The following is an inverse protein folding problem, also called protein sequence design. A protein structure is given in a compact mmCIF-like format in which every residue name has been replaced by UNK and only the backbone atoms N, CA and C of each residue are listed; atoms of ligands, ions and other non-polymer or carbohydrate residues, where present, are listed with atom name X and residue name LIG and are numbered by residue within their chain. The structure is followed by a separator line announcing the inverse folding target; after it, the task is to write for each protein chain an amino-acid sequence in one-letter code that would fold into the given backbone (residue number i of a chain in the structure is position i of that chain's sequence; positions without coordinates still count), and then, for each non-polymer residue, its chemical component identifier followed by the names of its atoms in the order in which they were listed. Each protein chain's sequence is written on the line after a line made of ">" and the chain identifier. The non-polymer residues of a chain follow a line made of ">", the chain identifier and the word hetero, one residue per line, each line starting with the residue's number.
data_IF_252873022766
#
_entry.id   IF_252873022766
#
_cell.length_a   1.000
_cell.length_b   1.000
_cell.length_c   1.000
_cell.angle_alpha   90.00
_cell.angle_beta   90.00
_cell.angle_gamma   90.00
#
_symmetry.space_group_name_H-M   'P 1'
#
loop_
_entity.id
_entity.type
_entity.pdbx_description
1 polymer ?
#
# COMPACT_ATOMS: atom_id res chain seq x y z
N UNK A 1 1.00 -20.70 -5.46
CA UNK A 1 1.12 -22.25 -5.21
C UNK A 1 0.25 -22.29 -4.32
N UNK A 2 -0.28 -24.09 -5.07
CA UNK A 2 -1.85 -24.55 -3.93
C UNK A 2 -0.88 -24.93 -2.14
N UNK A 3 -1.60 -24.95 -1.34
CA UNK A 3 -1.80 -26.25 -0.21
C UNK A 3 -0.69 -27.40 -0.43
N UNK A 4 -1.27 -28.59 -1.16
CA UNK A 4 -0.92 -29.51 -1.31
C UNK A 4 0.55 -29.56 -1.95
N UNK A 5 1.00 -28.53 -2.32
CA UNK A 5 2.42 -28.44 -3.08
C UNK A 5 2.88 -27.78 -2.08
N UNK A 6 2.90 -26.70 -1.72
CA UNK A 6 3.76 -26.18 -0.35
C UNK A 6 4.03 -27.55 0.82
N UNK A 7 3.08 -28.32 1.28
CA UNK A 7 3.10 -29.09 2.06
C UNK A 7 4.24 -30.36 1.54
N UNK A 8 4.01 -30.45 0.21
CA UNK A 8 5.13 -31.56 -0.54
C UNK A 8 6.47 -31.03 -0.87
N UNK A 9 6.36 -29.73 -0.79
CA UNK A 9 7.89 -29.19 -0.98
C UNK A 9 8.34 -29.24 0.17
N UNK A 10 7.69 -28.32 1.18
CA UNK A 10 8.21 -28.36 2.75
C UNK A 10 8.81 -29.95 3.57
N UNK A 11 8.03 -30.94 2.75
CA UNK A 11 8.53 -32.70 3.51
C UNK A 11 9.78 -32.74 2.55
N UNK A 12 9.84 -32.24 1.11
CA UNK A 12 10.43 -33.18 0.53
C UNK A 12 12.34 -32.96 0.58
N UNK A 13 12.54 -33.58 1.31
CA UNK A 13 14.46 -34.02 1.76
C UNK A 13 14.33 -33.54 3.17
N UNK A 14 13.38 -34.36 4.18
CA UNK A 14 12.95 -34.36 5.50
C UNK A 14 12.15 -35.22 5.96
N UNK A 15 11.36 -35.69 5.15
CA UNK A 15 10.49 -36.68 5.65
C UNK A 15 10.01 -37.59 4.47
N UNK A 16 9.30 -39.01 4.51
CA UNK A 16 8.74 -39.62 3.17
C UNK A 16 7.17 -39.10 3.96
N UNK A 17 6.29 -39.41 3.06
CA UNK A 17 4.95 -39.32 3.59
C UNK A 17 4.25 -40.16 4.72
N UNK A 18 5.13 -41.80 5.21
CA UNK A 18 4.71 -42.57 6.30
C UNK A 18 5.26 -41.67 7.67
N UNK A 19 6.05 -41.21 7.30
CA UNK A 19 7.56 -40.21 8.07
C UNK A 19 6.48 -39.87 8.37
N UNK A 20 5.66 -38.50 7.65
CA UNK A 20 4.84 -37.06 8.15
C UNK A 20 3.82 -37.95 8.57
N UNK A 21 2.86 -38.95 8.17
CA UNK A 21 1.72 -39.22 8.23
C UNK A 21 2.12 -39.59 10.16
N UNK A 22 2.72 -40.48 10.25
CA UNK A 22 3.35 -41.12 11.84
C UNK A 22 3.24 -39.80 12.48
N UNK A 23 4.17 -39.14 12.24
CA UNK A 23 4.89 -37.27 13.21
C UNK A 23 3.38 -36.69 13.32
N UNK A 24 2.70 -36.55 12.87
CA UNK A 24 1.28 -36.28 12.80
C UNK A 24 -0.09 -36.64 12.91
N UNK A 25 0.40 -38.09 13.47
CA UNK A 25 -1.11 -38.60 13.88
C UNK A 25 -2.07 -39.20 12.77
N UNK A 26 -1.42 -39.69 11.36
CA UNK A 26 -2.51 -39.60 10.29
C UNK A 26 -1.61 -40.78 9.49
N UNK A 27 -2.82 -41.26 8.27
CA UNK A 27 -2.54 -41.98 7.40
C UNK A 27 -1.15 -41.86 6.47
N UNK A 28 -0.26 -42.28 5.81
CA UNK A 28 0.48 -41.77 4.69
C UNK A 28 -0.10 -41.78 3.89
N UNK A 29 -1.26 -42.40 3.56
CA UNK A 29 -2.38 -42.44 2.23
C UNK A 29 -3.13 -41.26 2.00
N UNK A 30 -3.61 -40.32 3.64
CA UNK A 30 -3.90 -39.01 3.61
C UNK A 30 -2.85 -37.88 3.27
N UNK A 31 -1.82 -38.11 3.57
CA UNK A 31 -0.75 -37.35 3.72
C UNK A 31 -0.65 -37.09 1.79
N UNK A 32 -0.61 -38.50 1.27
CA UNK A 32 -0.79 -38.21 -0.09
C UNK A 32 -1.91 -37.66 -0.89
N UNK A 33 -3.06 -37.80 -0.41
CA UNK A 33 -4.63 -36.75 -0.89
C UNK A 33 -4.08 -35.64 -0.44
N UNK A 34 -3.86 -35.16 0.38
CA UNK A 34 -3.45 -33.57 0.33
C UNK A 34 -2.70 -33.12 -0.44
N UNK A 35 -1.41 -33.88 -0.69
CA UNK A 35 -0.74 -33.20 -1.71
C UNK A 35 -0.60 -32.97 -2.60
N UNK A 36 -1.84 -33.64 -3.63
CA UNK A 36 -2.60 -34.04 -4.76
C UNK A 36 -3.77 -33.09 -4.78
N UNK A 37 -4.03 -32.31 -3.99
CA UNK A 37 -4.98 -31.83 -3.49
C UNK A 37 -6.31 -32.22 -3.32
N UNK A 38 -6.41 -33.34 -3.06
CA UNK A 38 -8.19 -34.38 -3.21
C UNK A 38 -8.63 -34.01 -1.97
N UNK A 39 -7.72 -33.83 -0.76
CA UNK A 39 -8.19 -33.85 0.54
C UNK A 39 -7.60 -32.39 0.85
N UNK A 40 -8.46 -31.42 1.77
CA UNK A 40 -8.14 -30.10 2.59
C UNK A 40 -7.97 -30.69 3.50
N UNK A 41 -6.89 -30.57 4.04
CA UNK A 41 -6.39 -31.07 5.81
C UNK A 41 -7.72 -30.12 7.17
N UNK A 42 -7.82 -30.72 8.16
CA UNK A 42 -8.30 -30.21 9.11
C UNK A 42 -8.23 -28.81 9.58
N UNK A 43 -8.18 -27.54 10.39
CA UNK A 43 -7.30 -26.61 11.09
C UNK A 43 -6.37 -27.26 12.32
N UNK A 44 -6.64 -28.13 13.22
CA UNK A 44 -6.20 -28.99 13.94
C UNK A 44 -4.39 -29.38 13.24
N UNK A 45 -4.89 -29.97 11.67
CA UNK A 45 -4.34 -30.79 11.01
C UNK A 45 -3.20 -29.98 10.50
N UNK A 46 -3.25 -28.59 9.83
CA UNK A 46 -2.58 -27.50 9.68
C UNK A 46 -1.85 -27.26 10.39
N UNK A 47 -2.14 -26.81 11.79
CA UNK A 47 -1.31 -26.51 12.84
C UNK A 47 -0.11 -27.51 12.81
N UNK A 48 -0.58 -29.04 13.19
CA UNK A 48 0.41 -29.91 12.99
C UNK A 48 1.57 -30.23 11.84
N UNK A 49 0.94 -29.75 10.99
CA UNK A 49 1.56 -29.86 9.99
C UNK A 49 2.89 -28.93 10.06
N UNK A 50 2.06 -27.65 10.52
CA UNK A 50 2.70 -26.43 10.08
C UNK A 50 3.65 -26.28 10.62
N UNK A 51 3.44 -26.67 12.34
CA UNK A 51 4.68 -26.90 13.14
C UNK A 51 5.94 -28.21 12.83
N UNK A 52 5.60 -29.05 12.31
CA UNK A 52 6.52 -30.45 12.00
C UNK A 52 7.20 -29.82 11.17
N UNK A 53 6.45 -29.08 9.72
CA UNK A 53 7.31 -28.38 8.80
C UNK A 53 8.24 -27.01 8.69
N UNK A 54 7.88 -26.69 10.04
CA UNK A 54 8.27 -24.90 9.90
C UNK A 54 8.08 -24.22 8.86
N UNK A 55 6.29 -24.18 8.72
CA UNK A 55 5.67 -23.40 7.84
C UNK A 55 5.16 -22.32 8.95
N UNK A 56 5.06 -21.12 8.14
CA UNK A 56 3.58 -20.10 8.62
C UNK A 56 2.64 -20.88 9.10
N UNK A 57 2.08 -20.85 10.26
CA UNK A 57 0.52 -21.56 10.49
C UNK A 57 -0.69 -21.00 10.06
N UNK A 58 -0.66 -19.21 10.11
CA UNK A 58 -0.88 -18.24 9.60
C UNK A 58 -1.81 -19.17 7.96
N UNK A 59 -0.52 -18.83 7.46
CA UNK A 59 -0.60 -19.12 5.83
C UNK A 59 -0.97 -20.19 5.62
N UNK A 60 -0.34 -21.58 6.16
CA UNK A 60 -1.44 -22.59 6.37
C UNK A 60 -2.77 -22.96 6.06
N UNK A 61 -3.39 -22.18 7.53
CA UNK A 61 -4.39 -22.21 7.66
C UNK A 61 -5.52 -21.48 6.59
N UNK A 62 -4.59 -20.24 6.45
CA UNK A 62 -5.61 -19.47 5.03
C UNK A 62 -5.55 -19.97 3.72
N UNK A 63 -4.20 -20.82 3.28
CA UNK A 63 -4.36 -21.80 2.03
C UNK A 63 -5.42 -22.65 2.26
N UNK A 64 -5.61 -23.14 3.44
CA UNK A 64 -6.82 -24.42 3.79
C UNK A 64 -8.09 -24.08 3.63
N UNK A 65 -8.54 -22.30 3.90
CA UNK A 65 -9.74 -21.97 3.90
C UNK A 65 -9.95 -21.80 2.54
N UNK A 66 -9.18 -21.51 2.02
CA UNK A 66 -9.10 -21.03 0.18
C UNK A 66 -9.31 -22.28 -0.53
N UNK A 67 -8.71 -23.55 0.01
CA UNK A 67 -9.21 -24.59 -0.87
C UNK A 67 -10.84 -25.19 -0.38
N UNK A 68 -10.76 -25.23 0.47
CA UNK A 68 -12.46 -25.52 1.31
C UNK A 68 -13.54 -24.63 0.75
N UNK A 69 -13.24 -23.10 0.46
CA UNK A 69 -14.63 -22.34 0.16
C UNK A 69 -14.46 -22.59 -1.52
N UNK A 70 -15.74 -21.76 -1.89
CA UNK A 70 -16.49 -21.57 -3.11
C UNK A 70 -16.96 -20.71 -3.24
N UNK A 71 -16.66 -19.91 -4.79
CA UNK A 71 -18.03 -18.86 -4.96
C UNK A 71 -17.25 -17.50 -4.44
N UNK A 72 -18.72 -16.82 -3.69
CA UNK A 72 -17.59 -15.76 -2.84
C UNK A 72 -17.11 -15.76 -1.90
N UNK A 73 -17.09 -17.11 -0.91
CA UNK A 73 -16.04 -17.01 -0.23
C UNK A 73 -14.72 -17.12 -0.37
N UNK A 74 -14.40 -17.60 -1.24
CA UNK A 74 -13.39 -18.08 -1.53
C UNK A 74 -12.51 -16.96 -2.48
N UNK A 75 -13.32 -15.91 -3.42
CA UNK A 75 -13.03 -15.00 -3.72
C UNK A 75 -12.14 -13.75 -3.02
N UNK A 76 -13.49 -13.60 -1.74
CA UNK A 76 -13.01 -12.87 -0.59
C UNK A 76 -11.46 -13.52 0.15
N UNK A 77 -11.36 -14.71 0.32
CA UNK A 77 -10.13 -14.91 0.17
C UNK A 77 -8.80 -15.06 -0.19
N UNK A 78 -9.21 -15.25 -1.17
CA UNK A 78 -8.01 -14.67 -2.04
C UNK A 78 -7.84 -13.04 -1.93
N UNK A 79 -8.45 -12.05 -2.05
CA UNK A 79 -8.05 -11.13 -1.90
C UNK A 79 -7.21 -10.41 -0.62
N UNK A 80 -7.89 -11.47 0.54
CA UNK A 80 -7.48 -11.37 1.69
C UNK A 80 -5.50 -11.71 1.74
N UNK A 81 -5.65 -12.69 1.18
CA UNK A 81 -4.01 -13.29 0.65
C UNK A 81 -3.29 -12.38 0.00
N UNK A 82 -3.84 -12.00 -1.27
CA UNK A 82 -3.41 -10.93 -2.35
C UNK A 82 -2.69 -9.54 -1.20
N UNK A 83 -3.94 -8.96 -0.27
CA UNK A 83 -3.80 -7.72 1.06
C UNK A 83 -2.30 -8.35 1.60
N UNK A 84 -2.56 -9.33 2.26
CA UNK A 84 -1.62 -9.71 3.27
C UNK A 84 -0.25 -10.11 2.87
N UNK A 85 -0.07 -10.00 1.61
CA UNK A 85 1.48 -10.33 0.74
C UNK A 85 1.75 -8.76 0.01
N UNK A 86 1.02 -8.22 0.33
CA UNK A 86 1.51 -6.30 0.21
C UNK A 86 2.16 -5.97 1.02
N UNK A 87 3.40 -5.52 0.23
CA UNK A 87 4.71 -5.13 1.10
C UNK A 87 4.05 -3.69 1.63
N UNK A 88 2.54 -2.88 1.09
CA UNK A 88 1.90 -2.16 2.05
C UNK A 88 1.56 -2.62 3.20
N UNK A 89 1.05 -3.77 3.31
CA UNK A 89 -0.01 -4.21 4.23
C UNK A 89 1.40 -4.83 5.67
N UNK A 90 2.36 -5.11 4.78
CA UNK A 90 3.23 -5.45 5.79
C UNK A 90 4.25 -4.39 6.11
N UNK A 91 4.05 -3.25 5.53
CA UNK A 91 4.98 -1.89 6.36
C UNK A 91 3.88 -1.44 7.36
N UNK A 92 2.74 -1.13 7.20
CA UNK A 92 1.61 -0.97 7.72
C UNK A 92 1.53 -1.75 9.39
N UNK A 93 1.63 -3.42 8.94
CA UNK A 93 1.86 -4.06 10.24
C UNK A 93 3.03 -3.73 10.76
N UNK A 94 3.75 -3.86 10.33
CA UNK A 94 5.77 -3.89 10.92
C UNK A 94 5.19 -2.39 12.01
N UNK A 95 5.26 -1.50 10.55
CA UNK A 95 5.26 -0.38 11.50
C UNK A 95 4.29 -0.03 12.95
N UNK A 96 3.41 -1.11 13.67
CA UNK A 96 2.48 -1.15 14.22
C UNK A 96 1.37 -0.05 14.74
N UNK A 97 1.19 0.83 13.43
CA UNK A 97 0.17 1.85 12.99
C UNK A 97 -0.69 1.52 13.18
N UNK A 98 -2.06 1.53 13.84
CA UNK A 98 -3.23 1.32 14.15
C UNK A 98 -3.58 2.64 12.61
N UNK A 99 -4.44 2.10 12.03
CA UNK A 99 -4.53 2.61 10.53
C UNK A 99 -5.75 2.54 11.16
N UNK A 100 -6.06 4.02 11.45
CA UNK A 100 -7.47 4.55 11.23
C UNK A 100 -8.70 4.29 11.05
N UNK A 101 -9.79 3.90 11.16
CA UNK A 101 -10.55 3.77 10.17
C UNK A 101 -10.59 4.82 8.80
N UNK A 102 -10.76 6.20 9.28
CA UNK A 102 -11.50 6.81 8.99
C UNK A 102 -10.26 7.16 7.99
N UNK A 103 -9.56 7.37 7.78
CA UNK A 103 -7.93 7.10 6.96
C UNK A 103 -8.61 6.34 5.93
N UNK A 104 -8.59 4.78 6.43
CA UNK A 104 -9.11 4.22 4.97
C UNK A 104 -10.50 4.22 4.24
N UNK A 105 -11.15 5.16 5.28
CA UNK A 105 -12.83 5.95 4.72
C UNK A 105 -12.21 6.87 3.14
N UNK A 106 -11.47 7.67 3.88
CA UNK A 106 -10.64 8.86 3.06
C UNK A 106 -9.79 8.39 1.76
N UNK A 107 -9.58 7.64 2.17
CA UNK A 107 -8.34 6.64 0.87
C UNK A 107 -9.65 6.56 -0.51
N UNK A 108 -10.88 5.20 0.60
CA UNK A 108 -11.70 5.03 -0.47
C UNK A 108 -12.89 6.05 -1.33
N UNK A 109 -12.38 7.27 -0.96
CA UNK A 109 -13.30 8.21 -1.85
C UNK A 109 -12.67 8.93 -2.78
N UNK A 110 -13.45 9.13 -3.88
CA UNK A 110 -13.78 8.99 -5.36
C UNK A 110 -12.76 10.21 -5.58
N UNK A 111 -12.31 11.24 -4.96
CA UNK A 111 -11.49 12.50 -5.21
C UNK A 111 -10.13 12.00 -4.77
N UNK A 112 -10.18 11.32 -3.20
CA UNK A 112 -8.32 10.85 -3.30
C UNK A 112 -8.09 9.57 -4.46
N UNK A 113 -9.11 8.67 -4.61
CA UNK A 113 -8.70 7.66 -5.68
C UNK A 113 -8.29 8.83 -6.89
N UNK A 114 -8.88 9.52 -6.97
CA UNK A 114 -8.28 9.86 -8.52
C UNK A 114 -6.98 11.20 -8.77
N UNK A 115 -6.63 11.41 -7.14
CA UNK A 115 -5.34 11.91 -7.05
C UNK A 115 -4.35 11.30 -6.72
N UNK A 116 -4.77 9.73 -6.30
CA UNK A 116 -3.64 8.59 -5.95
C UNK A 116 -3.72 8.18 -7.36
N UNK A 117 -4.45 7.75 -8.39
CA UNK A 117 -4.01 7.76 -9.78
C UNK A 117 -3.24 8.70 -10.79
N UNK A 118 -3.16 10.49 -9.97
CA UNK A 118 -2.10 11.00 -10.98
C UNK A 118 -0.57 10.48 -10.97
N UNK A 119 -0.26 10.09 -11.95
CA UNK A 119 0.96 10.03 -12.30
C UNK A 119 1.75 10.59 -12.33
N UNK A 120 1.18 11.84 -12.32
CA UNK A 120 2.47 12.99 -12.60
C UNK A 120 2.87 13.83 -11.28
N UNK A 121 1.39 13.70 -10.37
CA UNK A 121 1.47 14.42 -8.94
C UNK A 121 2.52 13.22 -8.14
N UNK A 122 2.08 11.92 -8.54
CA UNK A 122 2.60 10.84 -7.94
C UNK A 122 4.08 10.85 -8.28
N UNK A 123 4.64 10.82 -9.33
CA UNK A 123 6.50 11.49 -9.28
C UNK A 123 6.76 12.29 -8.80
N UNK A 124 6.28 14.00 -8.39
CA UNK A 124 6.29 14.79 -7.64
C UNK A 124 6.60 14.49 -6.52
N UNK A 125 5.47 14.00 -5.52
CA UNK A 125 5.58 13.47 -4.57
C UNK A 125 6.43 12.16 -3.98
N UNK A 126 7.53 11.74 -5.32
CA UNK A 126 8.24 11.14 -4.81
C UNK A 126 9.79 11.30 -4.37
N UNK A 127 10.13 13.29 -4.71
CA UNK A 127 10.63 14.11 -4.20
C UNK A 127 11.24 14.35 -2.81
N UNK A 128 11.76 13.66 -2.19
CA UNK A 128 12.36 14.09 -0.82
C UNK A 128 11.54 15.84 -0.32
N UNK A 129 12.57 16.58 -1.29
CA UNK A 129 12.13 18.04 -1.39
C UNK A 129 11.13 18.53 -1.22
N UNK A 130 10.14 18.03 -2.15
CA UNK A 130 8.81 18.40 -2.22
C UNK A 130 7.88 17.96 -0.94
N UNK A 131 8.44 16.39 -0.45
CA UNK A 131 7.95 16.24 0.47
C UNK A 131 8.21 16.41 1.72
N UNK A 132 8.89 17.03 1.63
CA UNK A 132 9.74 18.19 3.31
C UNK A 132 8.44 19.11 3.15
N UNK A 133 9.08 20.20 1.98
CA UNK A 133 8.42 21.48 1.85
C UNK A 133 6.67 21.07 1.85
N UNK A 134 6.04 20.05 1.67
CA UNK A 134 4.44 20.15 2.12
C UNK A 134 4.31 20.01 3.60
N UNK A 135 5.21 19.09 4.41
CA UNK A 135 5.30 19.38 5.88
C UNK A 135 5.17 21.03 6.58
N UNK A 136 5.64 21.86 5.78
CA UNK A 136 5.58 23.34 5.90
C UNK A 136 4.80 23.73 6.72
N UNK A 137 4.41 24.47 8.29
CA UNK A 137 3.07 24.91 8.07
C UNK A 137 2.65 25.93 7.53
N UNK A 138 3.50 27.30 6.96
CA UNK A 138 3.19 27.97 6.26
C UNK A 138 2.63 27.79 5.18
N UNK A 139 3.32 26.84 4.08
CA UNK A 139 2.72 26.46 2.93
C UNK A 139 1.19 25.77 2.99
N UNK A 140 0.92 24.66 4.23
CA UNK A 140 0.25 24.04 4.33
C UNK A 140 -1.19 25.26 4.67
N UNK A 141 -0.92 25.69 5.38
CA UNK A 141 -1.62 27.16 5.56
C UNK A 141 -2.73 28.13 4.30
N UNK A 142 -1.02 27.99 3.49
CA UNK A 142 -1.82 28.85 1.97
C UNK A 142 -2.76 27.42 0.86
N UNK A 143 -2.10 26.85 1.42
CA UNK A 143 -2.91 25.32 0.36
C UNK A 143 -4.13 25.32 0.76
N UNK A 144 -4.78 25.37 2.27
CA UNK A 144 -5.75 25.45 2.98
C UNK A 144 -6.81 26.70 2.70
N UNK A 145 -5.91 28.05 2.21
CA UNK A 145 -6.85 28.90 2.15
C UNK A 145 -7.65 28.79 0.35
N UNK A 146 -9.03 28.81 0.46
CA UNK A 146 -10.04 28.76 -0.79
C UNK A 146 -9.62 29.75 -1.52
N UNK A 147 -9.14 31.03 -1.17
CA UNK A 147 -8.50 31.75 -2.28
C UNK A 147 -7.79 31.36 -3.09
N UNK A 148 -6.74 30.27 -2.67
CA UNK A 148 -5.27 29.85 -3.16
C UNK A 148 -5.83 29.02 -4.01
N UNK A 149 -6.87 28.17 -3.38
CA UNK A 149 -7.34 27.13 -4.59
C UNK A 149 -8.17 27.23 -5.98
N UNK A 150 -8.93 28.69 -5.77
CA UNK A 150 -9.14 29.32 -6.53
C UNK A 150 -8.39 29.15 -7.57
N UNK A 151 -7.43 30.76 -7.48
CA UNK A 151 -5.94 30.58 -8.00
C UNK A 151 -5.04 29.43 -8.81
N UNK A 152 -4.89 28.25 -8.12
CA UNK A 152 -4.40 27.15 -8.16
C UNK A 152 -5.53 26.40 -9.49
N UNK A 153 -6.60 26.82 -9.64
CA UNK A 153 -7.41 25.89 -10.23
C UNK A 153 -7.84 26.82 -11.88
N UNK A 154 -7.08 27.83 -11.61
CA UNK A 154 -6.76 28.80 -13.21
C UNK A 154 -5.70 28.21 -13.63
N UNK A 155 -4.47 28.30 -12.76
CA UNK A 155 -3.30 28.05 -13.44
C UNK A 155 -3.47 26.80 -14.85
N UNK A 156 -3.92 26.01 -14.66
CA UNK A 156 -4.10 25.14 -15.97
C UNK A 156 -4.85 25.91 -17.37
N UNK A 157 -5.35 27.08 -16.83
CA UNK A 157 -6.23 27.97 -18.00
C UNK A 157 -4.70 28.64 -19.06
N UNK A 158 -3.70 29.17 -18.22
CA UNK A 158 -2.79 30.56 -18.14
C UNK A 158 -2.10 29.97 -19.73
N UNK A 159 -2.46 29.86 -20.79
CA UNK A 159 -1.57 28.67 -21.78
C UNK A 159 -0.08 29.81 -22.22
N UNK A 160 -0.08 31.20 -21.63
CA UNK A 160 0.76 32.26 -21.92
C UNK A 160 2.00 32.81 -20.72
N UNK A 161 2.31 31.93 -19.90
CA UNK A 161 3.06 32.22 -18.78
C UNK A 161 4.02 31.55 -18.41
N UNK A 162 5.21 31.42 -18.69
CA UNK A 162 6.34 30.58 -17.69
C UNK A 162 6.40 30.88 -16.35
N UNK A 163 5.48 29.99 -15.83
CA UNK A 163 5.01 30.46 -14.08
C UNK A 163 6.33 29.46 -14.05
N UNK A 164 6.93 28.01 -14.24
CA UNK A 164 8.35 27.53 -13.44
C UNK A 164 9.28 28.36 -13.72
N UNK A 165 9.58 29.04 -14.98
CA UNK A 165 10.56 29.70 -15.17
C UNK A 165 10.48 31.47 -14.17
N UNK A 166 9.34 31.88 -13.78
CA UNK A 166 9.06 32.78 -13.04
C UNK A 166 9.38 32.22 -11.59
N UNK A 167 9.15 31.50 -11.15
CA UNK A 167 9.22 31.00 -9.55
C UNK A 167 10.94 30.09 -9.42
N UNK A 168 11.21 30.06 -10.77
CA UNK A 168 12.90 30.03 -10.28
C UNK A 168 13.86 31.14 -10.50
N UNK A 169 13.38 31.82 -11.14
CA UNK A 169 13.82 33.39 -11.17
C UNK A 169 13.78 34.05 -9.91
N UNK A 170 12.38 33.72 -9.23
CA UNK A 170 12.34 34.24 -8.02
C UNK A 170 12.91 33.67 -6.80
N UNK A 171 13.06 32.17 -6.65
CA UNK A 171 13.79 31.56 -5.63
C UNK A 171 15.30 32.04 -5.71
N UNK A 172 16.12 32.56 -7.38
CA UNK A 172 16.77 32.76 -7.24
C UNK A 172 17.65 34.18 -6.48
N UNK A 173 16.25 35.48 -6.19
CA UNK A 173 16.64 36.66 -5.80
C UNK A 173 17.34 36.58 -4.13
N UNK A 174 18.23 37.45 -3.90
CA UNK A 174 18.22 37.76 -2.98
C UNK A 174 17.66 39.11 -2.01
N UNK A 175 17.78 39.12 -0.96
CA UNK A 175 16.52 39.98 -0.12
C UNK A 175 16.73 41.38 -0.30
N UNK A 176 17.28 42.10 -1.09
CA UNK A 176 16.77 43.21 -2.13
C UNK A 176 16.15 43.17 -3.16
N UNK A 177 16.43 42.34 -3.91
CA UNK A 177 15.49 42.02 -4.89
C UNK A 177 14.36 41.53 -4.59
N UNK A 178 14.04 40.96 -3.62
CA UNK A 178 12.92 40.22 -2.88
C UNK A 178 11.90 42.01 -2.94
N UNK A 179 12.76 43.26 -1.73
CA UNK A 179 11.59 43.73 -1.21
C UNK A 179 11.77 44.45 -2.49
N UNK A 180 12.63 44.95 -3.68
CA UNK A 180 12.28 45.84 -4.94
C UNK A 180 10.80 45.62 -5.58
N UNK A 181 11.36 43.81 -5.59
CA UNK A 181 9.96 43.22 -6.23
C UNK A 181 8.55 43.09 -4.87
N UNK A 182 8.46 43.09 -3.87
CA UNK A 182 7.29 43.85 -3.29
C UNK A 182 6.80 45.02 -3.49
N UNK A 183 7.65 46.05 -3.09
CA UNK A 183 7.62 47.55 -3.32
C UNK A 183 6.82 47.49 -4.71
N UNK A 184 7.07 47.25 -5.36
CA UNK A 184 7.01 47.23 -7.27
C UNK A 184 5.22 46.37 -7.32
N UNK A 185 5.13 44.89 -6.73
CA UNK A 185 3.63 45.08 -6.68
C UNK A 185 3.05 45.84 -5.82
N UNK A 186 3.32 46.44 -4.82
CA UNK A 186 2.20 47.11 -3.53
C UNK A 186 1.80 48.46 -4.41
N UNK A 187 2.72 49.05 -5.24
CA UNK A 187 2.31 50.10 -6.31
C UNK A 187 1.79 49.86 -7.43
N UNK A 188 2.12 48.74 -8.12
CA UNK A 188 1.22 48.35 -9.29
C UNK A 188 -0.03 47.70 -9.25
N UNK A 189 -0.32 47.12 -7.93
CA UNK A 189 -1.33 46.97 -7.69
C UNK A 189 -1.92 47.09 -6.08
N UNK A 190 -2.36 48.26 -5.96
CA UNK A 190 -2.83 48.98 -4.84
C UNK A 190 -3.34 48.27 -3.86
N UNK A 191 -4.62 47.58 -4.34
CA UNK A 191 -5.78 46.77 -3.92
C UNK A 191 -5.79 45.43 -3.98
N UNK A 192 -4.84 44.59 -3.91
CA UNK A 192 -4.70 43.30 -3.55
C UNK A 192 -4.10 43.27 -2.19
#
# INVERSE_FOLDING_TARGET
>A
MRLGQMIKQARKGRFNQKQLGETVGVWDTYIGQIEKGEKVPSDELCLKLAKVLGLDPQRMLLMAYIERASGFARELFLRIQELLDSPAVEYLISEGRHIELELLQKLGEREMQEVLRDQGLMEVLRDPEVREALKDRDLQKVLRDPRWREVLSGIGEVEDKDIPGLLQAVSKMDAKQWQALFNMVEVLAPSL
#
